data_IF_328800872079
#
_entry.id   IF_328800872079
#
_cell.length_a   1.000
_cell.length_b   1.000
_cell.length_c   1.000
_cell.angle_alpha   90.00
_cell.angle_beta   90.00
_cell.angle_gamma   90.00
#
_symmetry.space_group_name_H-M   'P 1'
#
loop_
_entity.id
_entity.type
_entity.pdbx_description
1 polymer ?
#
# COMPACT_ATOMS: atom_id res chain seq x y z
N UNK A 1 -7.57 18.14 2.72
CA UNK A 1 -9.48 17.41 3.12
C UNK A 1 -8.79 16.25 3.57
N UNK A 2 -8.37 15.55 3.26
CA UNK A 2 -8.12 13.83 3.70
C UNK A 2 -7.31 13.78 5.54
N UNK A 3 -6.51 14.83 5.46
CA UNK A 3 -5.60 14.88 6.91
C UNK A 3 -6.59 15.73 7.92
N UNK A 4 -7.53 16.60 7.67
CA UNK A 4 -7.86 17.25 8.57
C UNK A 4 -8.20 16.94 9.92
N UNK A 5 -8.22 17.88 10.77
CA UNK A 5 -8.51 16.97 12.04
C UNK A 5 -7.77 16.27 12.46
N UNK A 6 -6.40 16.59 12.39
CA UNK A 6 -5.12 15.20 12.54
C UNK A 6 -5.44 13.79 12.30
N UNK A 7 -6.47 13.50 11.56
CA UNK A 7 -6.78 12.19 11.15
C UNK A 7 -5.19 12.06 9.65
N UNK A 8 -5.42 10.37 9.69
CA UNK A 8 -4.53 9.88 8.95
C UNK A 8 -5.18 9.55 8.09
N UNK A 9 -4.64 10.41 6.47
CA UNK A 9 -5.12 9.64 5.64
C UNK A 9 -4.22 9.03 4.43
N UNK A 10 -4.81 7.66 4.30
CA UNK A 10 -3.82 6.50 3.94
C UNK A 10 -4.55 5.80 3.09
N UNK A 11 -4.00 4.51 2.11
CA UNK A 11 -4.45 3.91 1.64
C UNK A 11 -4.23 2.28 2.14
N UNK A 12 -5.68 1.36 2.08
CA UNK A 12 -5.55 -0.02 1.68
C UNK A 12 -5.13 -0.25 0.68
N UNK A 13 -4.44 -1.65 1.17
CA UNK A 13 -4.15 -2.52 -0.19
C UNK A 13 -4.99 -3.83 -0.30
N UNK A 14 -5.97 -2.59 -1.38
CA UNK A 14 -7.66 -4.06 -1.20
C UNK A 14 -7.65 -3.37 -3.03
N UNK A 15 -8.48 -4.25 -3.80
CA UNK A 15 -8.91 -4.63 -5.02
C UNK A 15 -7.54 -5.21 -6.08
N UNK A 16 -8.16 -4.98 -7.46
CA UNK A 16 -8.08 -5.41 -8.41
C UNK A 16 -5.70 -5.10 -8.66
N UNK A 17 -5.58 -3.80 -7.98
CA UNK A 17 -4.83 -3.94 -8.66
C UNK A 17 -3.46 -4.33 -7.51
N UNK A 18 -3.91 -5.22 -7.01
CA UNK A 18 -2.91 -5.56 -5.41
C UNK A 18 -3.16 -6.89 -5.43
N UNK A 19 -1.40 -7.50 -5.43
CA UNK A 19 -1.30 -8.69 -4.88
C UNK A 19 -2.07 -9.12 -3.72
N UNK A 20 -2.57 -9.92 -3.56
CA UNK A 20 -3.42 -10.23 -2.57
C UNK A 20 -2.36 -10.50 -1.02
N UNK A 21 -2.54 -9.14 0.12
CA UNK A 21 -1.79 -9.39 1.24
C UNK A 21 -2.31 -10.43 2.15
N UNK A 22 -3.54 -10.42 1.97
CA UNK A 22 -3.93 -11.17 3.23
C UNK A 22 -5.41 -12.04 2.52
N UNK A 23 -5.26 -13.40 2.73
CA UNK A 23 -6.24 -14.69 2.06
C UNK A 23 -6.41 -15.05 3.25
N UNK A 24 -7.84 -15.44 2.59
CA UNK A 24 -8.81 -16.34 4.22
C UNK A 24 -9.44 -17.56 3.21
N UNK A 25 -9.49 -18.35 3.42
CA UNK A 25 -9.34 -19.77 2.90
C UNK A 25 -10.71 -20.94 3.34
N UNK A 26 -11.80 -20.96 3.10
CA UNK A 26 -12.82 -21.62 3.73
C UNK A 26 -12.88 -23.06 3.02
N UNK A 27 -12.76 -24.27 3.88
CA UNK A 27 -12.75 -25.46 3.19
C UNK A 27 -14.43 -26.29 4.09
N UNK A 28 -15.31 -26.67 3.53
CA UNK A 28 -16.51 -27.02 3.94
C UNK A 28 -16.96 -26.32 4.54
N UNK A 29 -17.23 -24.70 4.63
CA UNK A 29 -18.00 -23.54 5.65
C UNK A 29 -16.93 -23.71 6.52
N UNK A 30 -15.48 -24.41 6.90
CA UNK A 30 -14.60 -24.44 7.98
C UNK A 30 -13.69 -22.97 7.61
N UNK A 31 -13.03 -22.37 8.22
CA UNK A 31 -11.80 -21.57 8.22
C UNK A 31 -10.23 -22.89 7.68
N UNK A 32 -9.71 -22.71 6.80
CA UNK A 32 -8.67 -23.58 6.47
C UNK A 32 -7.91 -23.24 6.76
N UNK A 33 -7.47 -22.06 6.33
CA UNK A 33 -6.03 -20.72 6.62
C UNK A 33 -6.21 -19.52 6.40
N UNK A 34 -5.66 -18.79 7.22
CA UNK A 34 -5.17 -17.33 7.15
C UNK A 34 -4.04 -16.97 6.61
N UNK A 35 -3.66 -16.35 5.02
CA UNK A 35 -2.61 -15.83 5.15
C UNK A 35 -2.52 -14.33 5.07
N UNK A 36 -1.78 -13.67 6.18
CA UNK A 36 -1.70 -12.48 6.09
C UNK A 36 -0.45 -12.18 6.37
N UNK A 37 -0.42 -11.00 5.75
CA UNK A 37 0.84 -9.76 5.81
C UNK A 37 1.12 -9.70 7.17
N UNK A 38 0.22 -8.71 7.85
CA UNK A 38 0.26 -8.33 9.25
C UNK A 38 0.19 -9.60 9.89
N UNK A 39 -0.68 -10.44 10.10
CA UNK A 39 -0.24 -11.99 10.96
C UNK A 39 1.15 -12.51 10.90
N UNK A 40 1.95 -12.35 9.65
CA UNK A 40 3.51 -12.89 9.61
C UNK A 40 4.10 -11.79 10.45
N UNK A 41 3.81 -10.74 10.11
CA UNK A 41 4.90 -9.73 10.93
C UNK A 41 4.59 -9.63 12.68
N UNK A 42 3.52 -9.72 12.43
CA UNK A 42 3.20 -9.54 14.03
C UNK A 42 3.34 -10.73 15.21
N UNK A 43 3.62 -11.80 14.10
CA UNK A 43 4.12 -13.03 15.06
C UNK A 43 5.99 -12.88 14.79
N UNK A 44 6.16 -12.55 13.82
CA UNK A 44 7.89 -12.47 13.85
C UNK A 44 8.47 -11.49 15.14
N UNK A 45 7.29 -10.32 15.02
CA UNK A 45 7.86 -8.86 15.83
C UNK A 45 7.11 -9.48 17.17
N UNK A 46 6.58 -10.46 17.84
CA UNK A 46 6.46 -11.29 19.24
C UNK A 46 5.60 -10.19 19.62
N UNK A 47 4.53 -9.25 19.04
CA UNK A 47 4.10 -8.47 19.55
C UNK A 47 2.59 -8.78 20.48
N UNK A 48 2.21 -9.98 20.71
CA UNK A 48 1.28 -10.90 20.98
C UNK A 48 0.21 -11.05 20.22
N UNK A 49 -0.37 -12.67 20.53
CA UNK A 49 -1.19 -13.66 19.81
C UNK A 49 -2.59 -12.58 19.58
N UNK A 50 -2.91 -12.28 20.75
CA UNK A 50 -4.34 -11.68 19.98
C UNK A 50 -4.34 -10.34 19.22
N UNK A 51 -3.03 -9.28 19.04
CA UNK A 51 -3.07 -8.25 18.40
C UNK A 51 -2.90 -9.37 17.08
N UNK A 52 -1.91 -10.11 16.72
CA UNK A 52 -1.73 -10.72 15.83
C UNK A 52 -3.38 -11.43 14.97
N UNK A 53 -4.00 -12.13 16.04
CA UNK A 53 -4.85 -12.21 15.51
C UNK A 53 -6.22 -11.10 14.70
N UNK A 54 -5.99 -10.10 15.74
CA UNK A 54 -7.04 -8.95 14.97
C UNK A 54 -6.02 -8.66 14.03
N UNK A 55 -4.98 -8.14 13.46
CA UNK A 55 -4.67 -7.79 12.65
C UNK A 55 -4.98 -9.00 10.93
N UNK A 56 -4.53 -9.90 11.66
CA UNK A 56 -5.01 -11.22 10.35
C UNK A 56 -5.62 -10.93 9.37
N UNK A 57 -7.07 -10.03 10.04
CA UNK A 57 -8.12 -10.38 8.75
C UNK A 57 -8.17 -8.80 8.58
N UNK A 58 -7.80 -7.59 9.13
CA UNK A 58 -7.57 -6.45 8.66
C UNK A 58 -6.49 -5.93 7.45
N UNK A 59 -7.52 -5.32 6.70
CA UNK A 59 -6.84 -4.85 5.29
C UNK A 59 -5.33 -4.65 5.72
N UNK A 60 -4.35 -5.16 4.78
CA UNK A 60 -3.24 -4.40 4.97
C UNK A 60 -2.78 -2.60 4.40
N UNK A 61 -2.24 -2.09 5.33
CA UNK A 61 -2.28 -0.70 4.49
C UNK A 61 -0.60 -0.59 3.90
N UNK A 62 -0.73 0.32 3.33
CA UNK A 62 0.71 0.62 2.77
C UNK A 62 1.04 1.90 3.20
N UNK A 63 2.40 2.01 3.84
CA UNK A 63 2.87 3.02 4.12
C UNK A 63 3.42 4.24 3.14
N UNK A 64 3.96 3.63 1.69
CA UNK A 64 4.56 4.44 1.52
C UNK A 64 3.84 5.95 0.79
N UNK A 65 2.66 6.05 1.01
CA UNK A 65 1.91 7.49 0.62
C UNK A 65 0.87 7.58 1.58
N UNK A 66 1.00 8.54 2.50
CA UNK A 66 0.42 8.61 3.69
C UNK A 66 -0.13 10.35 3.12
N UNK A 67 -0.68 11.04 4.03
CA UNK A 67 -1.20 12.26 5.28
C UNK A 67 -1.35 12.49 6.64
N UNK A 68 -0.86 13.46 6.78
CA UNK A 68 -1.14 13.49 8.27
C UNK A 68 -0.26 14.98 8.39
N UNK A 69 -1.56 15.46 9.54
CA UNK A 69 -0.97 16.79 10.15
C UNK A 69 0.09 16.28 11.40
N UNK A 70 1.04 17.71 11.65
CA UNK A 70 2.21 17.95 12.23
C UNK A 70 2.21 17.53 13.39
N UNK A 71 0.98 17.93 14.13
CA UNK A 71 0.50 17.63 15.55
C UNK A 71 -0.85 16.81 15.94
N UNK A 72 -0.94 15.68 15.17
CA UNK A 72 -1.58 14.56 15.28
C UNK A 72 -0.93 13.72 16.02
N UNK A 73 -2.01 13.21 16.92
CA UNK A 73 -1.36 12.09 17.98
C UNK A 73 -1.46 10.67 17.22
N UNK A 74 -1.33 10.64 16.10
CA UNK A 74 -1.35 9.04 14.92
C UNK A 74 0.05 9.01 15.49
N UNK A 75 1.16 10.31 14.97
CA UNK A 75 2.21 10.13 15.37
C UNK A 75 2.57 9.61 16.47
N UNK A 76 2.50 9.68 17.79
CA UNK A 76 2.91 8.61 18.93
C UNK A 76 2.34 7.73 18.74
N UNK A 77 1.16 7.21 18.32
CA UNK A 77 0.52 5.97 18.42
C UNK A 77 1.70 5.62 17.73
N UNK A 78 1.80 5.60 16.42
CA UNK A 78 2.80 4.91 15.41
C UNK A 78 4.61 4.96 15.89
N UNK A 79 5.06 5.88 16.43
CA UNK A 79 6.42 5.93 16.89
C UNK A 79 6.29 4.49 18.01
N UNK A 80 5.03 4.89 19.17
CA UNK A 80 5.04 3.43 20.22
C UNK A 80 5.09 2.56 19.55
N UNK A 81 4.66 1.83 18.29
CA UNK A 81 4.17 0.54 17.64
C UNK A 81 5.41 0.14 17.48
N UNK A 82 6.44 1.49 16.52
CA UNK A 82 7.51 0.66 15.77
C UNK A 82 8.28 0.75 16.76
N UNK A 83 8.35 1.51 17.76
CA UNK A 83 9.79 0.64 18.68
C UNK A 83 9.19 -0.79 19.61
N UNK A 84 8.00 -1.07 19.95
CA UNK A 84 7.82 -2.12 19.92
C UNK A 84 8.03 -3.11 19.17
N UNK A 85 7.57 -3.26 17.64
CA UNK A 85 7.76 -4.09 16.58
C UNK A 85 9.22 -3.92 16.38
N UNK A 86 10.60 -3.06 16.64
CA UNK A 86 11.78 -3.18 16.52
C UNK A 86 12.76 -4.12 17.10
N UNK A 87 12.03 -4.11 18.87
CA UNK A 87 12.51 -4.66 19.86
C UNK A 87 12.52 -6.35 19.56
N UNK A 88 11.85 -6.65 18.99
CA UNK A 88 11.72 -8.29 18.54
C UNK A 88 11.65 -8.45 17.18
N UNK A 89 11.76 -7.36 16.33
CA UNK A 89 11.21 -7.70 14.84
C UNK A 89 12.57 -7.64 14.16
N UNK A 90 12.49 -7.71 12.62
CA UNK A 90 13.38 -6.77 11.62
C UNK A 90 12.90 -5.84 11.50
N UNK A 91 14.01 -5.10 10.64
CA UNK A 91 13.89 -3.59 9.91
C UNK A 91 12.65 -3.60 9.10
N UNK A 92 12.54 -4.68 8.79
CA UNK A 92 11.95 -4.62 7.21
C UNK A 92 10.70 -4.54 7.57
N UNK A 93 9.45 -4.10 7.29
CA UNK A 93 8.12 -4.14 7.49
C UNK A 93 7.58 -4.03 9.00
N UNK A 94 8.42 -3.58 9.92
CA UNK A 94 8.02 -3.12 11.02
C UNK A 94 7.65 -1.38 11.13
N UNK A 95 7.85 -0.50 10.59
CA UNK A 95 6.83 0.52 9.54
C UNK A 95 5.66 0.18 9.08
N UNK A 96 5.23 -0.43 8.55
CA UNK A 96 4.11 -1.15 7.90
C UNK A 96 3.21 -1.88 9.13
N UNK A 97 4.37 -2.40 9.74
CA UNK A 97 3.17 -3.32 10.95
C UNK A 97 2.91 -2.27 12.28
N UNK A 98 3.76 -1.09 12.33
CA UNK A 98 3.29 -0.44 13.49
C UNK A 98 2.76 0.41 12.96
N UNK A 99 2.14 1.05 11.79
CA UNK A 99 0.84 1.68 10.87
C UNK A 99 0.20 1.24 11.22
N UNK A 100 -0.11 -0.17 10.89
CA UNK A 100 -1.20 -1.12 10.92
C UNK A 100 -1.67 -1.32 12.11
N UNK A 101 -1.06 -1.56 13.42
CA UNK A 101 -0.96 -2.04 15.14
C UNK A 101 -2.00 -0.36 15.37
N UNK A 102 -1.55 0.72 15.31
CA UNK A 102 -1.81 2.19 15.19
C UNK A 102 -3.32 2.20 14.65
N UNK A 103 -3.72 1.81 13.56
CA UNK A 103 -5.00 1.83 13.10
C UNK A 103 -6.01 1.03 13.35
N UNK A 104 -5.51 -0.27 13.64
CA UNK A 104 -6.55 -1.16 13.71
C UNK A 104 -6.40 -2.02 15.44
N UNK A 105 -5.41 -1.69 15.80
CA UNK A 105 -5.31 -2.07 17.41
C UNK A 105 -5.46 -0.94 18.14
N UNK A 106 -5.00 0.72 18.49
CA UNK A 106 -5.12 1.95 19.17
C UNK A 106 -6.07 2.52 18.22
N UNK A 107 -6.86 2.65 17.41
CA UNK A 107 -7.80 2.88 16.77
C UNK A 107 -7.59 4.24 16.14
N UNK A 108 -6.17 4.89 15.95
CA UNK A 108 -5.95 6.27 15.18
C UNK A 108 -7.06 6.54 14.05
N UNK A 109 -7.65 8.06 13.81
CA UNK A 109 -8.46 8.50 13.44
C UNK A 109 -8.02 7.79 11.94
N UNK A 110 -8.48 7.57 11.21
CA UNK A 110 -7.77 7.36 9.89
C UNK A 110 -8.77 7.89 8.63
N UNK A 111 -8.93 8.24 7.61
CA UNK A 111 -9.22 8.06 6.47
C UNK A 111 -8.74 7.34 5.22
N UNK A 112 -9.40 6.19 4.88
CA UNK A 112 -8.72 5.50 4.26
C UNK A 112 -9.07 6.46 2.70
N UNK A 113 -8.57 6.28 1.78
CA UNK A 113 -7.86 7.12 0.61
C UNK A 113 -8.44 5.88 -0.60
N UNK A 114 -8.68 6.52 -1.60
CA UNK A 114 -9.27 5.63 -2.71
C UNK A 114 -7.60 5.11 -3.04
N UNK A 115 -7.87 4.20 -4.01
CA UNK A 115 -6.37 3.54 -4.59
C UNK A 115 -5.91 3.79 -5.78
N UNK A 116 -6.58 4.85 -6.05
CA UNK A 116 -5.78 5.88 -7.51
C UNK A 116 -4.82 7.00 -6.45
N UNK A 117 -4.80 6.83 -5.36
CA UNK A 117 -3.89 7.87 -4.66
C UNK A 117 -2.36 7.30 -3.97
N UNK A 118 -2.77 5.90 -4.14
CA UNK A 118 -1.13 5.13 -4.18
C UNK A 118 -1.46 3.95 -5.01
N UNK A 119 -1.08 4.48 -6.41
CA UNK A 119 -0.75 2.81 -7.52
C UNK A 119 0.25 2.12 -6.79
N UNK A 120 0.34 1.39 -6.44
CA UNK A 120 1.39 0.58 -7.04
C UNK A 120 1.97 -0.29 -8.21
N UNK A 121 2.76 -0.10 -8.72
CA UNK A 121 2.78 0.11 -10.62
C UNK A 121 3.13 -1.42 -10.35
N UNK A 122 3.81 -2.32 -9.19
CA UNK A 122 4.57 -3.29 -9.73
C UNK A 122 3.64 -4.81 -9.16
N UNK A 123 2.65 -4.53 -8.86
CA UNK A 123 1.75 -4.92 -9.01
C UNK A 123 0.23 -5.35 -9.68
N UNK A 124 0.54 -4.12 -10.39
CA UNK A 124 -0.21 -3.77 -11.82
C UNK A 124 -0.11 -2.86 -12.47
N UNK A 125 0.41 -2.94 -13.57
CA UNK A 125 0.59 -1.79 -14.75
C UNK A 125 -0.64 -0.92 -14.65
N UNK A 126 -0.38 0.73 -14.44
CA UNK A 126 -1.89 1.31 -15.15
C UNK A 126 -2.00 1.44 -16.23
N UNK A 127 -2.76 1.80 -17.13
CA UNK A 127 -3.11 2.31 -17.94
C UNK A 127 -2.72 3.95 -18.69
N UNK A 128 -2.60 4.21 -19.97
CA UNK A 128 -2.30 5.60 -20.12
C UNK A 128 -3.83 5.90 -21.26
N UNK A 129 -4.23 6.92 -20.68
CA UNK A 129 -5.39 7.83 -21.60
C UNK A 129 -4.75 8.69 -22.25
N UNK A 130 -4.47 8.46 -23.69
CA UNK A 130 -3.98 9.24 -24.66
C UNK A 130 -4.99 10.76 -25.16
N UNK A 131 -6.13 11.35 -24.97
CA UNK A 131 -6.69 12.42 -24.67
C UNK A 131 -6.43 13.35 -23.61
N UNK A 132 -6.23 12.55 -22.27
CA UNK A 132 -6.28 13.08 -21.11
C UNK A 132 -4.58 13.65 -20.58
N UNK A 133 -3.82 12.67 -21.64
CA UNK A 133 -2.08 12.85 -21.18
C UNK A 133 -2.31 12.51 -19.56
N UNK A 134 -2.99 11.40 -19.18
CA UNK A 134 -2.87 10.82 -17.88
C UNK A 134 -2.56 9.42 -18.00
N UNK A 135 -2.47 8.81 -16.96
CA UNK A 135 -2.40 7.57 -16.32
C UNK A 135 -3.61 7.50 -15.26
N UNK A 136 -4.53 6.33 -15.56
CA UNK A 136 -5.30 5.84 -15.07
C UNK A 136 -5.63 4.25 -15.32
N UNK A 137 -6.33 3.56 -14.22
CA UNK A 137 -6.76 2.75 -13.31
C UNK A 137 -6.52 1.76 -14.80
N UNK A 138 -6.45 0.40 -14.53
CA UNK A 138 -6.67 -0.55 -16.05
C UNK A 138 -7.87 -1.51 -16.49
N UNK A 139 -9.28 -0.51 -15.21
CA UNK A 139 -10.16 -1.31 -15.08
C UNK A 139 -11.45 -0.30 -15.12
N UNK A 140 -12.51 -0.59 -14.95
CA UNK A 140 -13.46 0.43 -15.36
C UNK A 140 -13.84 1.20 -14.23
N UNK A 141 -14.07 2.29 -13.58
CA UNK A 141 -14.41 3.55 -14.82
C UNK A 141 -13.26 4.12 -15.34
N UNK A 142 -11.58 3.46 -14.95
CA UNK A 142 -10.70 4.09 -15.51
C UNK A 142 -10.20 5.63 -14.78
N UNK A 143 -10.76 5.50 -13.64
CA UNK A 143 -10.34 6.64 -12.71
C UNK A 143 -8.61 6.90 -12.72
N UNK A 144 -8.41 8.17 -12.98
CA UNK A 144 -7.64 9.42 -12.69
C UNK A 144 -6.23 8.30 -11.40
N UNK A 145 -5.20 7.90 -11.76
CA UNK A 145 -4.19 8.02 -10.96
C UNK A 145 -3.51 8.84 -10.86
N UNK A 146 -3.63 9.29 -9.10
CA UNK A 146 -3.04 10.77 -8.45
C UNK A 146 -1.60 10.22 -8.20
N UNK A 147 -1.25 9.23 -7.61
CA UNK A 147 0.39 8.71 -7.50
C UNK A 147 0.69 7.73 -8.03
N UNK A 148 1.45 7.50 -8.68
CA UNK A 148 2.26 5.94 -8.86
C UNK A 148 3.57 5.92 -8.08
N UNK A 149 3.30 4.92 -7.10
CA UNK A 149 3.95 4.60 -6.28
C UNK A 149 5.39 3.08 -7.14
N UNK A 150 6.40 3.24 -7.30
CA UNK A 150 7.66 2.33 -7.61
C UNK A 150 7.81 1.91 -6.51
N UNK A 151 7.29 0.81 -6.13
CA UNK A 151 7.83 -0.31 -4.84
C UNK A 151 7.80 -1.29 -5.41
N UNK A 152 8.60 -2.34 -4.82
CA UNK A 152 9.50 -3.50 -5.01
C UNK A 152 9.09 -3.77 -6.14
N UNK A 153 9.34 -5.75 -6.38
CA UNK A 153 9.70 -6.05 -7.50
C UNK A 153 11.17 -5.12 -8.66
N UNK A 154 10.53 -5.72 -9.79
CA UNK A 154 11.89 -4.77 -10.77
C UNK A 154 12.12 -3.78 -11.09
N UNK A 155 11.78 -3.09 -9.90
CA UNK A 155 11.84 -1.49 -9.57
C UNK A 155 12.79 -1.53 -8.74
N UNK A 156 12.88 -2.39 -7.76
CA UNK A 156 14.21 -2.43 -6.65
C UNK A 156 15.38 -3.03 -7.03
N UNK A 157 15.68 -3.61 -8.14
CA UNK A 157 16.75 -4.45 -8.38
C UNK A 157 17.24 -3.78 -9.58
N UNK A 158 16.87 -2.85 -10.47
CA UNK A 158 17.28 -2.07 -11.12
C UNK A 158 17.52 -1.03 -10.62
N UNK A 159 18.96 -0.27 -10.52
CA UNK A 159 19.01 0.96 -10.08
C UNK A 159 18.67 2.06 -11.22
N UNK A 160 18.94 1.55 -12.16
CA UNK A 160 18.79 2.28 -14.03
C UNK A 160 17.04 3.13 -13.63
N UNK A 161 16.69 2.16 -13.10
CA UNK A 161 14.70 1.93 -13.21
C UNK A 161 14.35 2.87 -12.14
N UNK A 162 15.18 3.15 -11.17
CA UNK A 162 14.69 3.51 -9.98
C UNK A 162 15.59 5.54 -10.14
N UNK A 163 16.24 6.16 -10.33
CA UNK A 163 16.99 6.74 -10.80
C UNK A 163 16.69 7.57 -12.37
N UNK A 164 17.08 7.14 -13.04
CA UNK A 164 16.48 7.82 -14.28
C UNK A 164 15.53 7.97 -14.77
N UNK A 165 14.72 8.95 -15.12
CA UNK A 165 13.56 9.60 -15.58
C UNK A 165 13.14 9.15 -16.99
N UNK A 166 14.23 8.67 -17.81
CA UNK A 166 14.39 8.64 -19.11
C UNK A 166 14.20 7.03 -19.11
N UNK A 167 13.87 6.38 -18.37
CA UNK A 167 13.47 4.83 -18.20
C UNK A 167 11.87 4.47 -18.72
N UNK A 168 11.63 4.16 -19.89
CA UNK A 168 10.29 4.08 -20.69
C UNK A 168 9.70 2.27 -20.51
N UNK A 169 8.57 2.19 -20.20
CA UNK A 169 8.32 0.74 -19.87
C UNK A 169 6.98 0.71 -21.00
N UNK A 170 6.92 -0.52 -21.46
CA UNK A 170 5.49 -0.58 -22.70
C UNK A 170 4.46 -0.67 -21.53
N UNK A 171 3.78 0.54 -22.24
CA UNK A 171 2.15 0.54 -21.29
C UNK A 171 0.92 0.15 -22.24
N UNK A 172 -0.03 -0.37 -21.66
CA UNK A 172 -0.90 -0.35 -22.72
C UNK A 172 -2.18 0.81 -22.40
N UNK A 173 -2.83 1.75 -23.79
CA UNK A 173 -3.62 2.80 -23.73
C UNK A 173 -5.17 2.07 -23.46
N UNK A 174 -5.94 2.88 -23.06
CA UNK A 174 -7.29 2.73 -23.04
C UNK A 174 -8.16 1.88 -24.05
N UNK A 175 -7.61 1.96 -25.41
CA UNK A 175 -7.53 1.13 -26.45
C UNK A 175 -6.52 0.01 -26.47
N UNK A 176 -5.80 -0.12 -25.55
CA UNK A 176 -5.17 -1.20 -25.38
C UNK A 176 -3.92 -1.89 -26.75
N UNK A 177 -3.43 0.06 -27.15
CA UNK A 177 -2.32 -0.25 -27.96
C UNK A 177 -0.97 -0.47 -27.07
N UNK A 178 0.31 -0.73 -27.12
CA UNK A 178 1.18 -0.59 -26.59
C UNK A 178 2.01 0.85 -26.85
N UNK A 179 2.04 1.64 -26.08
CA UNK A 179 3.34 2.72 -26.04
C UNK A 179 4.26 2.60 -25.00
N UNK A 180 5.35 3.13 -25.59
CA UNK A 180 6.48 3.33 -24.34
C UNK A 180 6.41 4.54 -23.68
N UNK A 181 6.83 4.40 -22.32
CA UNK A 181 5.63 5.91 -21.42
C UNK A 181 6.84 6.03 -19.85
N UNK A 182 7.24 6.50 -19.54
CA UNK A 182 7.76 6.20 -18.38
C UNK A 182 6.89 6.61 -17.35
N UNK A 183 6.92 5.88 -16.01
CA UNK A 183 5.88 5.64 -14.99
C UNK A 183 6.50 7.12 -14.23
N UNK A 184 7.23 7.85 -14.03
CA UNK A 184 7.80 8.83 -13.44
C UNK A 184 7.85 10.49 -14.12
N UNK A 185 6.93 10.89 -12.76
CA UNK A 185 6.83 12.40 -13.47
C UNK A 185 7.67 13.12 -14.26
N UNK A 186 7.83 13.55 -15.53
CA UNK A 186 9.00 13.88 -16.22
C UNK A 186 8.56 14.80 -17.16
N UNK A 187 8.85 15.89 -17.41
CA UNK A 187 8.08 16.61 -18.71
C UNK A 187 8.47 16.11 -20.42
#
# INVERSE_FOLDING_TARGET
KACENGKLGITQTLGPGYKIMSKVSWLFGKLAFVKSQNFKHAISSKVGLDKARKLAFAPHINVGVFSLEKNSLCWKLWQNNLETTLKSGGIFGSEGLAINMSVYIDNAETEFLPLNCNWIASNLLPKFNEQKQTFVEPYLPNYKIGIIHLAAGIWQNDKDMRLDKSVKIDIKTLENKSIAKSLRFGH
#
